data_IF_828439510242
#
_entry.id   IF_828439510242
#
_cell.length_a   1.000
_cell.length_b   1.000
_cell.length_c   1.000
_cell.angle_alpha   90.00
_cell.angle_beta   90.00
_cell.angle_gamma   90.00
#
_symmetry.space_group_name_H-M   'P 1'
#
loop_
_entity.id
_entity.type
_entity.pdbx_description
1 polymer ?
#
# COMPACT_ATOMS: atom_id res chain seq x y z
N UNK A 1 25.82 53.13 3.41
CA UNK A 1 25.81 51.23 2.49
C UNK A 1 24.33 50.66 2.23
N UNK A 2 23.83 49.77 1.46
CA UNK A 2 24.12 50.25 0.09
C UNK A 2 22.71 49.80 -0.41
N UNK A 3 21.99 50.70 -1.22
CA UNK A 3 20.80 50.47 -1.99
C UNK A 3 20.27 49.44 -2.62
N UNK A 4 18.56 49.43 -1.90
CA UNK A 4 17.84 48.85 -2.83
C UNK A 4 18.25 48.30 -4.38
N UNK A 5 17.45 47.23 -4.70
CA UNK A 5 16.47 47.79 -5.98
C UNK A 5 15.67 46.38 -6.40
N UNK A 6 14.42 46.40 -7.08
CA UNK A 6 13.37 45.98 -7.59
C UNK A 6 14.04 45.75 -9.14
N UNK A 7 13.12 45.19 -9.70
CA UNK A 7 12.78 44.76 -11.23
C UNK A 7 13.18 43.42 -11.61
N UNK A 8 12.37 42.91 -12.55
CA UNK A 8 11.36 42.96 -13.54
C UNK A 8 10.80 41.86 -14.29
N UNK A 9 9.50 41.42 -14.19
CA UNK A 9 8.85 40.94 -15.42
C UNK A 9 9.67 40.19 -16.44
N UNK A 10 9.17 39.10 -16.94
CA UNK A 10 7.58 38.39 -17.29
C UNK A 10 7.78 37.31 -18.50
N UNK A 11 6.25 37.18 -18.75
CA UNK A 11 6.10 36.45 -19.85
C UNK A 11 7.60 35.55 -20.33
N UNK A 12 7.30 33.93 -20.25
CA UNK A 12 6.76 33.69 -21.79
C UNK A 12 5.88 31.95 -21.60
N UNK A 13 4.83 31.92 -22.28
CA UNK A 13 4.38 30.66 -22.66
C UNK A 13 4.91 30.27 -23.93
N UNK A 14 5.17 28.60 -23.89
CA UNK A 14 5.48 27.89 -24.77
C UNK A 14 4.80 26.70 -24.29
N UNK A 15 4.15 26.42 -25.01
CA UNK A 15 3.84 25.05 -25.73
C UNK A 15 5.02 24.46 -26.53
N UNK A 16 5.38 22.78 -25.84
CA UNK A 16 5.51 21.87 -27.16
C UNK A 16 5.53 20.53 -26.62
N UNK A 17 5.44 19.40 -27.79
CA UNK A 17 5.02 17.85 -26.94
C UNK A 17 5.93 17.07 -27.50
N UNK A 18 5.81 15.39 -27.14
CA UNK A 18 7.03 14.46 -26.29
C UNK A 18 7.88 14.51 -27.10
N UNK A 19 8.69 13.94 -26.07
CA UNK A 19 9.80 12.92 -27.00
C UNK A 19 9.76 10.87 -26.71
N UNK A 20 8.89 10.71 -27.42
CA UNK A 20 8.95 9.18 -27.48
C UNK A 20 10.31 8.80 -27.90
N UNK A 21 10.75 8.06 -26.75
CA UNK A 21 12.18 7.19 -27.14
C UNK A 21 11.48 5.72 -27.22
N UNK A 22 11.56 5.37 -28.12
CA UNK A 22 11.42 4.08 -28.46
C UNK A 22 12.43 3.07 -28.40
N UNK A 23 12.47 2.45 -27.47
CA UNK A 23 13.63 1.34 -26.76
C UNK A 23 13.51 0.17 -27.36
N UNK A 24 14.54 -0.01 -28.84
CA UNK A 24 14.57 -1.26 -29.25
C UNK A 24 15.15 -2.41 -28.65
N UNK A 25 13.81 -3.46 -27.93
CA UNK A 25 14.71 -4.72 -27.30
C UNK A 25 15.74 -5.45 -27.81
N UNK A 26 16.76 -5.61 -27.24
CA UNK A 26 17.84 -6.96 -27.64
C UNK A 26 17.09 -8.31 -27.45
N UNK A 27 17.51 -8.38 -28.52
CA UNK A 27 16.97 -10.11 -28.00
C UNK A 27 17.55 -10.85 -27.71
N UNK A 28 17.49 -11.19 -26.39
CA UNK A 28 18.72 -12.46 -25.47
C UNK A 28 17.94 -13.39 -25.53
N UNK A 29 18.90 -14.46 -26.19
CA UNK A 29 18.32 -15.88 -26.30
C UNK A 29 18.96 -16.18 -24.93
N UNK A 30 18.27 -16.03 -23.85
CA UNK A 30 18.84 -17.11 -22.27
C UNK A 30 18.31 -18.45 -22.47
N UNK A 31 19.56 -19.18 -22.33
CA UNK A 31 19.60 -20.58 -21.94
C UNK A 31 19.00 -20.78 -20.73
N UNK A 32 18.49 -22.10 -21.01
CA UNK A 32 18.03 -22.64 -19.50
C UNK A 32 18.52 -22.49 -18.31
N UNK A 33 17.91 -21.99 -17.51
CA UNK A 33 17.88 -22.57 -16.06
C UNK A 33 16.91 -23.47 -15.33
N UNK A 34 16.99 -24.13 -14.56
CA UNK A 34 16.19 -24.83 -13.87
C UNK A 34 15.37 -24.00 -12.95
N UNK A 35 13.68 -23.73 -12.92
CA UNK A 35 12.92 -23.46 -12.31
C UNK A 35 13.53 -23.17 -11.11
N UNK A 36 13.29 -22.03 -10.78
CA UNK A 36 12.72 -20.97 -9.41
C UNK A 36 11.07 -21.31 -9.63
N UNK A 37 10.83 -21.94 -8.49
CA UNK A 37 9.44 -22.32 -8.08
C UNK A 37 9.26 -21.33 -7.56
N UNK A 38 8.19 -19.99 -8.16
CA UNK A 38 7.20 -19.91 -7.38
C UNK A 38 6.76 -20.27 -6.52
N UNK A 39 7.23 -21.33 -5.39
CA UNK A 39 5.79 -21.34 -4.17
C UNK A 39 4.85 -20.58 -4.43
N UNK A 40 3.70 -20.98 -4.72
CA UNK A 40 2.03 -20.33 -4.74
C UNK A 40 1.71 -20.64 -3.34
N UNK A 41 1.98 -18.86 -2.67
CA UNK A 41 1.76 -19.13 -1.20
C UNK A 41 0.08 -19.58 -0.65
N UNK A 42 0.60 -20.17 -0.29
CA UNK A 42 -1.17 -21.34 0.20
C UNK A 42 -2.20 -20.23 0.58
N UNK A 43 -3.21 -20.09 0.24
CA UNK A 43 -4.20 -19.40 0.13
C UNK A 43 -4.40 -18.79 1.44
N UNK A 44 -4.32 -19.28 2.55
CA UNK A 44 -4.27 -18.79 4.04
C UNK A 44 -3.41 -18.16 4.59
N UNK A 45 -2.09 -17.99 3.67
CA UNK A 45 -0.79 -17.09 3.72
C UNK A 45 -1.74 -15.58 3.10
N UNK A 46 -2.51 -15.64 1.81
CA UNK A 46 -2.72 -14.78 0.96
C UNK A 46 -3.71 -14.19 2.09
N UNK A 47 -4.57 -14.43 2.72
CA UNK A 47 -5.21 -14.01 3.59
C UNK A 47 -5.02 -13.27 4.55
N UNK A 48 -4.27 -14.30 5.52
CA UNK A 48 -3.19 -13.53 6.66
C UNK A 48 -2.28 -11.97 6.03
N UNK A 49 -1.47 -11.94 4.65
CA UNK A 49 -1.10 -11.00 4.56
C UNK A 49 -2.03 -9.39 4.29
N UNK A 50 -3.17 -10.29 3.28
CA UNK A 50 -3.89 -9.21 3.08
C UNK A 50 -4.74 -8.47 4.35
N UNK A 51 -4.94 -9.10 5.28
CA UNK A 51 -5.24 -8.91 6.52
C UNK A 51 -4.28 -7.72 7.45
N UNK A 52 -3.16 -8.10 7.06
CA UNK A 52 -2.18 -7.63 7.86
C UNK A 52 -1.84 -5.97 7.15
N UNK A 53 -2.20 -6.06 5.68
CA UNK A 53 -2.47 -4.58 4.93
C UNK A 53 -3.61 -3.76 5.29
N UNK A 54 -4.79 -4.39 5.77
CA UNK A 54 -5.81 -3.62 6.06
C UNK A 54 -5.91 -3.45 7.48
N UNK A 55 -4.88 -3.96 8.36
CA UNK A 55 -4.71 -3.61 9.89
C UNK A 55 -4.09 -2.35 9.54
N UNK A 56 -2.98 -2.25 9.06
CA UNK A 56 -1.81 -1.29 8.75
C UNK A 56 -2.76 0.27 8.16
N UNK A 57 -3.51 -0.02 7.27
CA UNK A 57 -4.64 1.12 6.69
C UNK A 57 -5.38 1.69 7.55
N UNK A 58 -5.81 0.45 8.64
CA UNK A 58 -7.54 1.07 9.34
C UNK A 58 -7.12 1.65 10.86
N UNK A 59 -6.38 0.66 11.68
CA UNK A 59 -6.02 0.36 12.92
C UNK A 59 -4.84 0.83 13.39
N UNK A 60 -4.02 1.28 13.30
CA UNK A 60 -2.33 1.81 13.08
C UNK A 60 -2.45 3.25 13.01
N UNK A 61 -3.55 3.60 13.08
CA UNK A 61 -3.71 5.56 12.80
C UNK A 61 -3.73 6.00 14.25
N UNK A 62 -4.58 5.67 15.13
CA UNK A 62 -5.21 5.97 16.00
C UNK A 62 -4.42 5.67 17.75
N UNK A 63 -3.78 4.69 17.72
CA UNK A 63 -2.97 4.11 18.95
C UNK A 63 -2.55 2.61 18.26
N UNK A 64 -1.19 2.20 19.09
CA UNK A 64 -0.98 1.02 18.95
C UNK A 64 -2.03 -0.26 18.82
N UNK A 65 -1.94 -0.92 18.15
CA UNK A 65 -2.44 -2.46 18.33
C UNK A 65 -2.42 -3.10 20.20
N UNK A 66 -3.77 -3.05 20.55
CA UNK A 66 -3.48 -3.60 21.56
C UNK A 66 -2.62 -5.27 22.10
N UNK A 67 -2.71 -5.57 23.10
CA UNK A 67 -2.52 -6.89 23.14
C UNK A 67 -3.73 -7.74 22.35
N UNK A 68 -2.85 -9.20 22.39
CA UNK A 68 -3.86 -10.27 22.04
C UNK A 68 -5.29 -10.72 22.78
N UNK A 69 -6.15 -9.96 22.25
CA UNK A 69 -7.33 -10.80 23.27
C UNK A 69 -7.79 -12.40 22.70
N UNK A 70 -8.59 -13.04 23.47
CA UNK A 70 -9.13 -14.16 23.08
C UNK A 70 -9.79 -13.90 21.76
N UNK A 71 -10.37 -14.55 20.56
CA UNK A 71 -10.81 -14.27 19.04
C UNK A 71 -12.40 -13.73 19.53
N UNK A 72 -13.06 -14.19 20.51
CA UNK A 72 -14.34 -13.70 20.63
C UNK A 72 -14.73 -12.46 21.13
N UNK A 73 -13.57 -12.11 22.16
CA UNK A 73 -13.44 -10.59 22.13
C UNK A 73 -12.83 -9.97 21.23
N UNK A 74 -11.68 -10.21 20.13
CA UNK A 74 -11.34 -9.20 19.28
C UNK A 74 -12.43 -9.35 18.26
N UNK A 75 -13.26 -10.28 17.88
CA UNK A 75 -14.09 -9.80 17.01
C UNK A 75 -15.17 -8.95 17.33
N UNK A 76 -15.51 -8.33 18.73
CA UNK A 76 -16.19 -7.64 19.23
C UNK A 76 -15.91 -6.49 19.30
N UNK A 77 -14.45 -6.51 19.44
CA UNK A 77 -13.63 -5.05 19.11
C UNK A 77 -13.74 -4.49 17.75
N UNK A 78 -13.03 -5.42 16.42
CA UNK A 78 -13.26 -5.03 15.44
C UNK A 78 -14.82 -4.77 14.90
N UNK A 79 -16.11 -5.61 15.29
CA UNK A 79 -17.29 -4.99 14.98
C UNK A 79 -17.60 -3.59 15.69
N UNK A 80 -17.21 -3.06 16.65
CA UNK A 80 -17.15 -1.63 16.93
C UNK A 80 -16.13 -0.81 16.13
N UNK A 81 -14.85 -1.26 16.47
CA UNK A 81 -14.29 -0.13 15.17
C UNK A 81 -14.48 -0.19 13.87
N UNK A 82 -15.28 -1.25 13.46
CA UNK A 82 -15.84 -1.38 12.14
C UNK A 82 -16.72 0.30 11.71
N UNK A 83 -17.91 0.48 12.89
CA UNK A 83 -18.31 1.71 12.78
C UNK A 83 -17.52 3.20 13.16
N UNK A 84 -16.53 2.89 14.05
CA UNK A 84 -15.83 4.04 14.54
C UNK A 84 -14.50 4.71 13.31
N UNK A 85 -14.15 3.44 13.20
CA UNK A 85 -12.91 3.84 11.42
C UNK A 85 -13.64 3.77 10.19
N UNK A 86 -14.42 3.34 10.08
CA UNK A 86 -15.22 3.02 8.60
C UNK A 86 -14.57 1.98 8.02
N UNK A 87 -14.55 1.04 8.57
CA UNK A 87 -13.81 -0.01 8.04
C UNK A 87 -14.71 -0.91 7.28
N UNK A 88 -14.72 -1.23 6.09
CA UNK A 88 -15.72 -2.11 5.42
C UNK A 88 -16.05 -3.94 6.44
N UNK A 89 -17.22 -3.86 5.36
CA UNK A 89 -17.31 -5.75 6.51
C UNK A 89 -16.47 -6.63 5.72
N UNK A 90 -16.05 -6.21 4.56
CA UNK A 90 -15.02 -7.44 4.26
C UNK A 90 -13.22 -7.03 4.93
N UNK A 91 -12.70 -5.61 4.76
CA UNK A 91 -11.26 -5.47 5.58
C UNK A 91 -12.25 -5.84 7.36
N UNK A 92 -12.88 -5.87 7.78
CA UNK A 92 -13.01 -6.61 9.20
C UNK A 92 -12.40 -7.94 9.41
N UNK A 93 -12.90 -9.11 8.44
CA UNK A 93 -12.83 -10.14 8.21
C UNK A 93 -11.27 -10.82 8.20
N UNK A 94 -10.94 -9.71 6.97
CA UNK A 94 -9.76 -9.76 6.98
C UNK A 94 -8.39 -9.82 7.88
N UNK A 95 -9.41 -8.71 8.64
CA UNK A 95 -8.34 -7.96 9.85
C UNK A 95 -8.47 -9.51 11.07
N UNK A 96 -9.54 -9.42 11.09
CA UNK A 96 -10.02 -10.59 12.29
C UNK A 96 -9.36 -11.88 12.14
N UNK A 97 -9.11 -12.18 11.12
CA UNK A 97 -8.16 -13.18 10.38
C UNK A 97 -6.80 -13.41 11.14
N UNK A 98 -6.22 -11.99 10.52
CA UNK A 98 -4.83 -11.39 10.88
C UNK A 98 -4.81 -11.14 12.19
N UNK A 99 -5.50 -10.93 13.45
CA UNK A 99 -5.46 -10.78 14.66
C UNK A 99 -5.42 -12.10 15.56
N UNK A 100 -6.68 -12.88 14.68
CA UNK A 100 -6.68 -14.14 15.75
C UNK A 100 -5.81 -15.43 15.15
N UNK A 101 -4.88 -15.38 14.15
CA UNK A 101 -4.19 -16.38 14.06
C UNK A 101 -2.81 -16.23 15.08
#
# INVERSE_FOLDING_TARGET
MKHNSALAVGLLGLFMLPAIFAKVPPSRKDSSTPGATTQRAEPEDDARLEGEKRFQANCSRCHQAPHKFPPRMMVTIERHMRVRALVTEQDMRLILHYMTQ
#
